data_IF_016089218528
#
_entry.id   IF_016089218528
#
_cell.length_a   1.000
_cell.length_b   1.000
_cell.length_c   1.000
_cell.angle_alpha   90.00
_cell.angle_beta   90.00
_cell.angle_gamma   90.00
#
_symmetry.space_group_name_H-M   'P 1'
#
loop_
_entity.id
_entity.type
_entity.pdbx_description
1 polymer ?
#
# COMPACT_ATOMS: atom_id res chain seq x y z
N UNK A 1 12.55 -8.79 1.55
CA UNK A 1 12.73 -9.92 1.69
C UNK A 1 11.12 -10.36 2.03
N UNK A 2 10.89 -10.19 3.46
CA UNK A 2 9.73 -10.23 3.92
C UNK A 2 8.51 -10.37 3.33
N UNK A 3 8.20 -8.92 2.62
CA UNK A 3 6.89 -8.43 1.89
C UNK A 3 6.91 -9.45 0.84
N UNK A 4 8.26 -9.89 -0.09
CA UNK A 4 8.43 -10.89 -0.81
C UNK A 4 7.17 -12.10 -0.44
N UNK A 5 8.19 -12.36 0.38
CA UNK A 5 7.56 -14.36 1.38
C UNK A 5 6.01 -14.27 1.59
N UNK A 6 5.45 -12.63 1.96
CA UNK A 6 4.05 -12.97 2.28
C UNK A 6 3.48 -12.36 0.97
N UNK A 7 4.41 -12.28 -0.21
CA UNK A 7 3.38 -12.60 -1.58
C UNK A 7 3.77 -13.90 -1.81
N UNK A 8 4.39 -14.11 -1.43
CA UNK A 8 4.09 -16.00 -2.00
C UNK A 8 3.50 -17.05 -1.10
N UNK A 9 3.02 -16.44 0.11
CA UNK A 9 2.47 -17.36 1.19
C UNK A 9 0.83 -17.10 0.66
N UNK A 10 0.51 -15.80 0.57
CA UNK A 10 -0.55 -15.21 0.21
C UNK A 10 -1.51 -15.95 -1.07
N UNK A 11 -0.03 -15.39 -2.18
CA UNK A 11 -0.66 -16.05 -3.79
C UNK A 11 -1.15 -17.78 -3.74
N UNK A 12 -0.03 -18.80 -2.49
CA UNK A 12 0.03 -19.91 -2.53
C UNK A 12 -1.31 -20.33 -1.42
N UNK A 13 -2.36 -19.38 -1.07
CA UNK A 13 -3.24 -20.06 0.06
C UNK A 13 -4.60 -19.33 -0.36
N UNK A 14 -4.69 -18.68 -1.88
CA UNK A 14 -6.20 -17.90 -2.05
C UNK A 14 -6.75 -19.33 -2.64
N UNK A 15 -6.77 -20.14 -2.88
CA UNK A 15 -8.29 -20.74 -3.06
C UNK A 15 -8.97 -21.42 -1.73
N UNK A 16 -7.97 -21.38 -0.18
CA UNK A 16 -8.28 -21.77 0.88
C UNK A 16 -8.86 -20.89 1.92
N UNK A 17 -7.92 -19.81 2.11
CA UNK A 17 -8.13 -18.83 3.05
C UNK A 17 -9.25 -18.45 3.02
N UNK A 18 -9.46 -18.10 1.72
CA UNK A 18 -11.23 -16.85 2.06
C UNK A 18 -12.19 -17.48 2.18
N UNK A 19 -11.92 -19.21 1.85
CA UNK A 19 -13.47 -19.88 2.46
C UNK A 19 -13.70 -20.00 3.98
N UNK A 20 -12.17 -19.80 4.65
CA UNK A 20 -12.55 -19.54 6.22
C UNK A 20 -12.91 -18.40 6.54
N UNK A 21 -13.21 -17.73 6.36
CA UNK A 21 -13.87 -16.22 6.58
C UNK A 21 -15.00 -15.87 6.06
N UNK A 22 -15.49 -16.78 5.01
CA UNK A 22 -17.09 -16.67 4.48
C UNK A 22 -17.43 -18.29 3.67
N UNK A 23 -18.84 -18.29 4.31
CA UNK A 23 -19.47 -19.57 3.10
C UNK A 23 -20.51 -18.22 1.82
N UNK A 24 -20.34 -17.32 2.04
CA UNK A 24 -20.96 -16.62 1.18
C UNK A 24 -20.88 -16.94 -0.34
N UNK A 25 -21.14 -17.46 -1.23
CA UNK A 25 -20.49 -17.76 -2.86
C UNK A 25 -20.46 -15.67 -3.42
N UNK A 26 -21.60 -15.35 -2.78
CA UNK A 26 -21.34 -13.70 -3.74
C UNK A 26 -19.75 -13.13 -3.40
N UNK A 27 -20.17 -13.27 -1.86
CA UNK A 27 -18.59 -12.16 -0.97
C UNK A 27 -17.50 -13.08 -2.04
N UNK A 28 -17.14 -14.79 -2.20
CA UNK A 28 -16.30 -15.54 -2.64
C UNK A 28 -15.98 -15.33 -3.94
N UNK A 29 -17.10 -14.88 -4.46
CA UNK A 29 -16.84 -14.73 -6.02
C UNK A 29 -16.33 -13.09 -6.73
N UNK A 30 -15.84 -12.13 -5.54
CA UNK A 30 -15.30 -11.01 -5.61
C UNK A 30 -14.49 -10.97 -4.64
N UNK A 31 -13.62 -11.82 -4.30
CA UNK A 31 -12.60 -12.01 -3.58
C UNK A 31 -11.31 -11.81 -4.56
N UNK A 32 -10.95 -12.57 -5.67
CA UNK A 32 -10.17 -12.56 -6.12
C UNK A 32 -9.54 -11.47 -7.05
N UNK A 33 -10.62 -10.75 -7.29
CA UNK A 33 -10.49 -9.62 -7.96
C UNK A 33 -9.05 -8.36 -6.28
N UNK A 34 -9.95 -9.05 -5.50
CA UNK A 34 -9.24 -7.74 -4.52
C UNK A 34 -7.84 -8.97 -3.51
N UNK A 35 -7.80 -10.22 -4.09
CA UNK A 35 -7.00 -10.92 -3.77
C UNK A 35 -5.62 -10.78 -4.27
N UNK A 36 -5.51 -10.51 -5.80
CA UNK A 36 -4.22 -10.69 -6.51
C UNK A 36 -3.86 -8.91 -6.14
N UNK A 37 -4.27 -8.11 -6.22
CA UNK A 37 -4.32 -6.77 -5.49
C UNK A 37 -3.54 -6.67 -4.55
N UNK A 38 -3.97 -7.42 -3.37
CA UNK A 38 -3.70 -7.70 -1.81
C UNK A 38 -2.19 -8.39 -2.15
N UNK A 39 -1.73 -9.50 -3.05
CA UNK A 39 -0.76 -10.13 -3.18
C UNK A 39 0.61 -9.65 -3.23
N UNK A 40 0.00 -8.59 -4.84
CA UNK A 40 1.01 -7.49 -5.35
C UNK A 40 1.42 -6.81 -4.89
N UNK A 41 0.39 -6.24 -3.88
CA UNK A 41 1.39 -4.96 -2.50
C UNK A 41 2.00 -5.49 -1.82
N UNK A 42 2.00 -7.02 -1.12
CA UNK A 42 3.00 -6.97 -0.33
C UNK A 42 4.00 -6.79 -0.20
N UNK A 43 5.27 -6.67 -1.64
CA UNK A 43 6.69 -6.57 -1.27
C UNK A 43 6.44 -4.61 -1.67
N UNK A 44 5.61 -4.28 -1.91
CA UNK A 44 5.50 -2.41 -2.05
C UNK A 44 4.93 -1.84 -0.39
N UNK A 45 4.44 -2.85 0.30
CA UNK A 45 3.52 -2.22 1.69
C UNK A 45 4.86 -2.48 2.55
N UNK A 46 5.70 -4.12 2.47
CA UNK A 46 6.81 -4.10 2.82
C UNK A 46 7.97 -2.72 3.07
N UNK A 47 8.27 -2.73 2.06
CA UNK A 47 9.17 -1.33 1.78
C UNK A 47 8.24 0.13 2.08
N UNK A 48 7.40 0.46 2.00
CA UNK A 48 6.63 1.78 2.36
C UNK A 48 6.59 1.40 4.26
N UNK A 49 6.43 0.45 4.39
CA UNK A 49 6.31 0.76 6.41
C UNK A 49 7.27 0.66 6.62
N UNK A 50 8.74 0.10 6.02
CA UNK A 50 9.95 -0.28 7.16
C UNK A 50 10.38 1.28 7.04
N UNK A 51 10.02 2.07 5.76
CA UNK A 51 10.98 3.08 5.55
C UNK A 51 10.02 4.67 6.66
N UNK A 52 8.45 4.39 6.34
CA UNK A 52 7.55 5.05 7.36
C UNK A 52 8.28 4.78 8.74
N UNK A 53 8.43 3.72 9.47
CA UNK A 53 8.82 3.50 10.45
C UNK A 53 10.50 4.45 11.14
N UNK A 54 11.28 4.35 9.80
CA UNK A 54 12.68 4.86 9.97
C UNK A 54 12.41 6.70 10.05
N UNK A 55 11.63 6.74 8.99
CA UNK A 55 11.42 8.26 9.02
C UNK A 55 10.50 8.58 10.04
N UNK A 56 9.37 7.99 10.67
CA UNK A 56 9.18 8.22 12.11
C UNK A 56 10.21 8.62 12.95
N UNK A 57 10.52 7.41 13.34
CA UNK A 57 11.63 7.25 14.38
C UNK A 57 13.09 8.79 14.22
N UNK A 58 12.86 9.08 12.97
CA UNK A 58 13.95 9.97 13.01
C UNK A 58 13.53 11.77 12.95
N UNK A 59 12.30 11.31 13.31
CA UNK A 59 11.25 12.89 13.31
C UNK A 59 10.75 13.46 12.50
N UNK A 60 10.43 12.65 10.95
CA UNK A 60 10.38 13.23 9.57
C UNK A 60 8.93 13.56 9.80
N UNK A 61 7.84 13.51 10.58
CA UNK A 61 6.59 13.05 10.78
C UNK A 61 5.57 13.97 9.52
N UNK A 62 6.47 15.08 9.75
CA UNK A 62 5.83 16.48 8.53
C UNK A 62 5.77 16.14 7.33
N UNK A 63 6.87 15.35 6.90
CA UNK A 63 6.82 14.59 5.22
C UNK A 63 6.37 14.00 5.22
N UNK A 64 6.02 13.11 6.15
CA UNK A 64 5.40 11.42 5.96
C UNK A 64 3.61 12.09 5.93
N UNK A 65 3.20 12.78 6.60
CA UNK A 65 1.85 12.95 6.87
C UNK A 65 1.82 13.55 5.41
N UNK A 66 2.51 14.39 4.97
CA UNK A 66 2.47 15.57 3.69
C UNK A 66 2.11 13.93 2.75
N UNK A 67 3.49 13.70 2.51
CA UNK A 67 3.20 12.64 1.69
C UNK A 67 2.32 11.74 1.38
N UNK A 68 1.95 10.82 3.12
CA UNK A 68 -0.10 10.36 2.40
C UNK A 68 -0.77 11.01 2.07
N UNK A 69 -1.01 12.56 2.50
CA UNK A 69 -2.11 13.04 2.19
C UNK A 69 -1.79 13.49 0.74
N UNK A 70 -0.35 13.65 0.08
CA UNK A 70 -0.34 13.70 -1.18
C UNK A 70 -0.67 12.43 -2.05
N UNK A 71 -0.67 11.76 -1.91
CA UNK A 71 -1.00 10.14 -2.36
C UNK A 71 -2.08 9.99 -2.40
N UNK A 72 -2.67 10.10 -1.44
CA UNK A 72 -4.40 9.95 -1.13
C UNK A 72 -5.22 11.29 -2.41
N UNK A 73 -4.97 12.51 -2.16
CA UNK A 73 -5.37 13.49 -3.22
C UNK A 73 -5.08 12.81 -4.57
N UNK A 74 -3.81 12.60 -5.07
CA UNK A 74 -3.00 12.01 -6.51
C UNK A 74 -3.57 10.83 -6.57
N UNK A 75 -3.42 10.07 -5.81
CA UNK A 75 -3.45 8.62 -6.58
C UNK A 75 -4.97 7.62 -6.37
N UNK A 76 -5.33 7.66 -4.92
CA UNK A 76 -6.61 7.36 -4.08
C UNK A 76 -8.05 7.90 -4.62
N UNK A 77 -7.96 9.19 -4.08
CA UNK A 77 -9.48 9.84 -4.42
C UNK A 77 -9.64 10.00 -6.24
N UNK A 78 -9.07 10.43 -6.95
CA UNK A 78 -9.42 10.24 -8.40
C UNK A 78 -9.60 9.30 -8.83
N UNK A 79 -8.70 8.14 -8.28
CA UNK A 79 -9.46 6.67 -8.96
C UNK A 79 -10.93 6.29 -8.21
N UNK A 80 -10.83 6.08 -6.79
CA UNK A 80 -12.41 6.44 -6.38
C UNK A 80 -13.96 6.58 -6.97
N UNK A 81 -12.96 8.12 -7.20
CA UNK A 81 -14.24 9.38 -7.85
C UNK A 81 -14.38 8.57 -9.23
N UNK A 82 -13.44 8.04 -10.18
CA UNK A 82 -13.37 7.14 -11.58
C UNK A 82 -13.61 6.00 -11.25
N UNK A 83 -14.10 4.90 -10.53
CA UNK A 83 -14.87 4.08 -10.23
C UNK A 83 -16.12 3.69 -10.01
N UNK A 84 -16.70 5.17 -8.58
CA UNK A 84 -17.91 5.33 -8.89
C UNK A 84 -18.47 5.75 -9.96
N UNK A 85 -18.01 6.82 -10.91
CA UNK A 85 -18.17 7.54 -11.94
C UNK A 85 -18.94 6.07 -13.05
N UNK A 86 -18.07 5.19 -13.15
CA UNK A 86 -17.62 4.17 -14.49
C UNK A 86 -17.90 2.83 -13.81
N UNK A 87 -18.57 2.66 -12.88
CA UNK A 87 -18.77 1.46 -12.11
C UNK A 87 -18.02 0.34 -12.21
N UNK A 88 -17.00 0.63 -11.67
CA UNK A 88 -15.45 -0.26 -11.51
C UNK A 88 -15.54 -1.16 -10.84
N UNK A 89 -16.49 -0.79 -9.64
CA UNK A 89 -16.89 -1.39 -8.64
C UNK A 89 -15.79 -1.65 -7.54
N UNK A 90 -15.00 -3.16 -6.73
CA UNK A 90 -14.29 -3.21 -6.14
C UNK A 90 -12.66 -3.02 -6.94
N UNK A 91 -12.66 -3.61 -7.58
CA UNK A 91 -11.46 -3.56 -8.39
C UNK A 91 -11.02 -1.88 -8.60
N UNK A 92 -12.03 -0.67 -8.55
CA UNK A 92 -11.47 0.23 -9.35
C UNK A 92 -11.42 1.13 -7.94
N UNK A 93 -11.63 0.72 -6.68
CA UNK A 93 -11.30 0.55 -5.43
C UNK A 93 -9.62 0.11 -4.98
N UNK A 94 -9.68 -1.01 -5.35
CA UNK A 94 -8.13 -1.83 -5.12
C UNK A 94 -6.99 -1.03 -5.82
N UNK A 95 -7.59 -1.11 -7.60
CA UNK A 95 -6.75 0.29 -8.33
C UNK A 95 -6.05 1.20 -7.73
N UNK A 96 -7.46 2.19 -6.86
CA UNK A 96 -7.21 3.21 -6.48
C UNK A 96 -5.69 3.32 -5.18
N UNK A 97 -6.07 2.24 -4.29
CA UNK A 97 -5.26 1.69 -3.17
C UNK A 97 -4.06 1.35 -3.76
N UNK A 98 -4.18 0.87 -5.04
CA UNK A 98 -2.43 0.66 -5.53
C UNK A 98 -1.65 1.59 -5.74
N UNK A 99 -2.42 2.55 -6.37
CA UNK A 99 -2.30 3.74 -6.75
C UNK A 99 -1.51 4.92 -6.08
N UNK A 100 -2.06 4.77 -4.16
CA UNK A 100 -1.74 5.41 -3.16
C UNK A 100 -0.54 4.43 -2.68
N UNK A 101 -0.23 3.67 -2.65
CA UNK A 101 0.69 2.89 -1.84
C UNK A 101 2.01 3.05 -2.82
N UNK A 102 1.73 2.83 -4.45
CA UNK A 102 2.62 3.18 -5.66
C UNK A 102 3.60 4.87 -5.15
N UNK A 103 2.23 5.29 -4.73
CA UNK A 103 2.83 7.03 -4.54
C UNK A 103 3.57 7.48 -3.34
N UNK A 104 3.26 6.15 -2.32
CA UNK A 104 4.29 6.50 -1.28
C UNK A 104 5.41 5.77 -1.14
N UNK A 105 5.23 4.44 -1.91
CA UNK A 105 6.52 3.89 -2.11
C UNK A 105 7.76 5.02 -2.80
N UNK A 106 7.06 5.82 -4.17
CA UNK A 106 8.28 6.71 -4.71
C UNK A 106 8.26 7.95 -3.24
N UNK A 107 7.60 8.46 -3.09
CA UNK A 107 8.13 9.68 -2.31
C UNK A 107 8.97 9.09 -1.00
N UNK A 108 8.69 8.16 0.11
CA UNK A 108 9.49 7.54 1.31
C UNK A 108 10.98 6.96 0.19
N UNK A 109 11.26 6.42 -0.54
CA UNK A 109 12.39 5.89 -1.31
C UNK A 109 12.91 7.13 -1.65
N UNK A 110 12.41 8.21 -2.27
CA UNK A 110 12.87 9.39 -2.66
C UNK A 110 13.64 10.18 -1.47
N UNK A 111 13.22 10.14 -0.65
CA UNK A 111 12.89 10.91 0.55
C UNK A 111 14.14 10.01 1.82
N UNK A 112 14.50 9.06 1.84
CA UNK A 112 15.38 7.81 1.84
C UNK A 112 16.73 8.49 1.25
N UNK A 113 16.66 8.18 -0.05
CA UNK A 113 17.67 8.41 -0.83
C UNK A 113 18.26 9.81 -1.15
N UNK A 114 17.26 10.76 -0.50
CA UNK A 114 18.15 12.41 -0.57
C UNK A 114 18.51 12.56 0.85
N UNK A 115 19.01 11.32 1.77
CA UNK A 115 19.96 12.16 2.71
C UNK A 115 19.03 12.92 3.91
N UNK A 116 18.71 13.42 3.61
CA UNK A 116 17.85 15.15 4.62
C UNK A 116 16.88 14.67 5.43
N UNK A 117 16.63 13.55 5.34
CA UNK A 117 15.76 12.87 6.89
C UNK A 117 16.90 12.36 8.16
N UNK A 118 18.13 11.86 7.60
CA UNK A 118 18.59 11.55 8.92
C UNK A 118 19.34 12.98 9.61
N UNK A 119 18.95 12.94 11.13
CA UNK A 119 19.46 14.06 11.86
C UNK A 119 20.31 13.14 12.33
N UNK A 120 21.68 13.71 11.85
CA UNK A 120 23.31 13.91 12.11
C UNK A 120 23.56 14.37 13.44
N UNK A 121 23.19 13.81 14.59
CA UNK A 121 23.63 14.08 15.97
C UNK A 121 25.06 14.31 16.53
N UNK A 122 25.67 15.06 15.91
CA UNK A 122 26.82 15.20 15.81
C UNK A 122 27.13 16.55 15.42
N UNK A 123 26.51 17.52 16.46
CA UNK A 123 27.78 18.58 16.63
C UNK A 123 26.82 18.89 18.43
N UNK A 124 27.76 18.54 18.97
CA UNK A 124 27.89 18.96 20.88
C UNK A 124 29.87 18.90 21.08
#
# INVERSE_FOLDING_TARGET
VFGCVLLVVFASVHGVLPKVFTSDAGVLAEVPGAWWFFVLLQPVAGVVFALDGVLLGAGDAKFLRNATLGSALLGFLPLIWLSLRFGWGLAGIWTGLAAFMLLRLIAVTARWRSGRWAVVGAER
#
